data_IF_893493378770
#
_entry.id   IF_893493378770
#
_cell.length_a   1.000
_cell.length_b   1.000
_cell.length_c   1.000
_cell.angle_alpha   90.00
_cell.angle_beta   90.00
_cell.angle_gamma   90.00
#
_symmetry.space_group_name_H-M   'P 1'
#
loop_
_entity.id
_entity.type
_entity.pdbx_description
1 polymer ?
#
# COMPACT_ATOMS: atom_id res chain seq x y z
N UNK A 1 39.68 59.03 13.02
CA UNK A 1 38.52 58.60 13.97
C UNK A 1 37.20 59.06 13.09
N UNK A 2 36.64 58.08 12.48
CA UNK A 2 35.26 58.26 11.43
C UNK A 2 34.77 57.19 10.69
N UNK A 3 34.32 55.95 11.12
CA UNK A 3 33.97 54.98 10.54
C UNK A 3 33.16 54.07 10.99
N UNK A 4 32.55 54.34 12.61
CA UNK A 4 31.75 53.69 13.42
C UNK A 4 30.29 53.74 12.84
N UNK A 5 29.72 54.43 12.24
CA UNK A 5 28.46 54.35 11.82
C UNK A 5 28.01 53.73 10.70
N UNK A 6 28.98 52.96 9.54
CA UNK A 6 28.64 52.48 8.46
C UNK A 6 28.86 50.90 9.10
N UNK A 7 30.01 50.47 10.05
CA UNK A 7 30.05 49.08 10.68
C UNK A 7 28.24 48.78 11.46
N UNK A 8 27.89 50.28 12.17
CA UNK A 8 27.28 49.31 12.72
C UNK A 8 25.83 49.41 11.82
N UNK A 9 25.66 50.01 10.85
CA UNK A 9 24.60 49.82 10.26
C UNK A 9 24.79 48.18 9.43
N UNK A 10 26.29 47.65 9.05
CA UNK A 10 26.37 46.49 8.84
C UNK A 10 26.36 45.18 9.22
N UNK A 11 26.25 45.63 10.66
CA UNK A 11 26.40 44.52 12.02
C UNK A 11 24.93 44.39 12.30
N UNK A 12 23.98 45.37 11.87
CA UNK A 12 22.69 45.52 12.55
C UNK A 12 21.34 44.87 11.13
N UNK A 13 22.24 45.26 9.60
CA UNK A 13 21.83 44.40 8.81
C UNK A 13 22.03 42.96 8.57
N UNK A 14 23.06 42.19 9.12
CA UNK A 14 23.61 40.94 9.38
C UNK A 14 22.53 40.28 10.03
N UNK A 15 22.53 40.84 11.47
CA UNK A 15 21.91 40.41 12.42
C UNK A 15 20.01 40.21 11.75
N UNK A 16 20.19 40.95 11.09
CA UNK A 16 18.09 41.04 10.49
C UNK A 16 18.30 40.22 9.50
N UNK A 17 19.16 40.03 9.01
CA UNK A 17 19.21 38.75 7.68
C UNK A 17 19.27 37.36 8.56
N UNK A 18 20.14 37.23 9.42
CA UNK A 18 20.23 35.66 10.47
C UNK A 18 18.90 35.78 10.91
N UNK A 19 18.22 36.74 11.52
CA UNK A 19 17.12 36.22 12.16
C UNK A 19 16.25 36.05 11.14
N UNK A 20 15.77 36.74 9.92
CA UNK A 20 15.28 36.15 8.86
C UNK A 20 15.30 34.68 8.53
N UNK A 21 16.58 34.82 8.49
CA UNK A 21 17.09 33.07 8.04
C UNK A 21 16.76 32.14 9.08
N UNK A 22 16.53 32.41 10.32
CA UNK A 22 16.04 31.26 11.21
C UNK A 22 14.51 31.66 11.45
N UNK A 23 13.40 32.52 10.92
CA UNK A 23 12.13 32.38 11.22
C UNK A 23 11.37 32.14 9.36
N UNK A 24 12.73 31.71 8.22
CA UNK A 24 12.32 31.73 7.03
C UNK A 24 12.55 29.22 6.83
N UNK A 25 13.83 29.42 7.69
CA UNK A 25 13.98 27.77 8.00
C UNK A 25 12.76 26.90 8.21
N UNK A 26 12.68 26.23 7.45
CA UNK A 26 11.60 25.53 7.56
C UNK A 26 11.52 24.37 8.67
N UNK A 27 11.17 24.39 9.57
CA UNK A 27 11.44 23.80 10.64
C UNK A 27 10.79 22.24 10.26
N UNK A 28 11.78 21.13 9.72
CA UNK A 28 11.06 20.07 9.07
C UNK A 28 9.86 19.33 10.27
N UNK A 29 8.94 19.50 9.60
CA UNK A 29 7.66 19.17 10.83
C UNK A 29 7.67 17.77 10.11
N UNK A 30 8.23 16.54 11.04
CA UNK A 30 8.26 15.57 11.43
C UNK A 30 6.82 15.22 11.31
N UNK A 31 6.34 14.38 9.80
CA UNK A 31 4.87 14.34 8.90
C UNK A 31 4.74 13.19 9.98
N UNK A 32 3.81 13.29 10.87
CA UNK A 32 3.28 12.60 11.98
C UNK A 32 1.83 12.19 11.43
N UNK A 33 1.97 10.76 11.10
CA UNK A 33 0.76 10.23 10.40
C UNK A 33 -0.27 10.17 11.44
N UNK A 34 -1.26 10.63 11.20
CA UNK A 34 -2.48 10.48 12.47
C UNK A 34 -2.53 8.99 12.78
N UNK A 35 -2.75 8.92 13.99
CA UNK A 35 -2.55 7.77 14.61
C UNK A 35 -1.29 6.58 14.78
N UNK A 36 -0.25 7.26 14.35
CA UNK A 36 1.06 6.71 14.97
C UNK A 36 2.10 7.31 15.41
N UNK A 37 1.48 8.05 16.66
CA UNK A 37 1.72 8.92 17.87
C UNK A 37 2.73 7.66 18.41
N UNK A 38 3.65 8.09 19.71
CA UNK A 38 4.68 6.96 20.41
C UNK A 38 3.55 6.60 21.35
N UNK A 39 2.30 7.28 22.06
CA UNK A 39 1.38 6.47 22.59
C UNK A 39 0.04 5.48 21.71
N UNK A 40 0.46 5.71 20.92
CA UNK A 40 -0.55 4.60 20.24
C UNK A 40 -0.68 3.02 20.40
N UNK A 41 -1.46 2.61 20.95
CA UNK A 41 -1.85 1.18 21.10
C UNK A 41 -1.59 0.07 19.97
N UNK A 42 -0.12 -0.74 19.64
CA UNK A 42 -0.02 -1.18 18.55
C UNK A 42 -1.21 -3.02 18.67
N UNK A 43 -2.20 -2.91 19.40
CA UNK A 43 -2.64 -3.85 19.85
C UNK A 43 -4.03 -4.31 18.58
N UNK A 44 -3.35 -5.51 17.67
CA UNK A 44 -4.18 -5.45 16.17
C UNK A 44 -5.96 -5.86 16.61
N UNK A 45 -6.14 -6.43 17.65
CA UNK A 45 -7.35 -7.00 18.34
C UNK A 45 -8.25 -6.00 18.15
N UNK A 46 -7.51 -4.56 18.27
CA UNK A 46 -8.71 -3.64 18.29
C UNK A 46 -9.52 -3.38 17.03
N UNK A 47 -8.71 -3.85 15.30
CA UNK A 47 -8.22 -3.14 14.61
C UNK A 47 -8.99 -4.69 13.43
N UNK A 48 -8.81 -5.79 14.30
CA UNK A 48 -9.12 -7.42 13.51
C UNK A 48 -10.20 -7.65 14.06
N UNK A 49 -11.42 -7.67 14.08
CA UNK A 49 -12.49 -8.28 14.30
C UNK A 49 -12.66 -9.81 14.69
N UNK A 50 -12.45 -9.93 16.16
CA UNK A 50 -12.21 -11.36 16.56
C UNK A 50 -13.49 -12.14 16.81
N UNK A 51 -14.43 -11.76 16.51
CA UNK A 51 -15.79 -12.23 16.60
C UNK A 51 -15.73 -13.12 15.39
N UNK A 52 -15.38 -12.92 14.04
CA UNK A 52 -15.73 -13.61 13.42
C UNK A 52 -14.37 -14.35 12.56
N UNK A 53 -14.99 -15.40 12.60
CA UNK A 53 -13.51 -16.84 12.39
C UNK A 53 -13.10 -16.15 10.92
N UNK A 54 -13.02 -14.72 10.30
CA UNK A 54 -12.70 -14.52 8.56
C UNK A 54 -11.51 -13.60 8.42
N UNK A 55 -10.49 -14.09 8.86
CA UNK A 55 -9.29 -13.48 8.82
C UNK A 55 -9.18 -13.41 7.03
N UNK A 56 -9.74 -14.04 6.27
CA UNK A 56 -9.86 -13.41 4.61
C UNK A 56 -11.39 -14.19 4.48
N UNK A 57 -11.58 -13.41 3.61
CA UNK A 57 -13.03 -13.48 2.99
C UNK A 57 -12.96 -14.31 1.60
N UNK A 58 -11.92 -13.37 1.11
CA UNK A 58 -11.57 -14.24 -0.61
C UNK A 58 -10.51 -14.68 -0.31
N UNK A 59 -10.51 -16.49 -0.18
CA UNK A 59 -9.44 -17.29 0.01
C UNK A 59 -9.66 -18.02 -1.40
N UNK A 60 -8.82 -17.99 -1.98
CA UNK A 60 -8.90 -19.79 -3.46
C UNK A 60 -9.33 -20.82 -2.41
N UNK A 61 -10.40 -21.92 -3.05
CA UNK A 61 -10.37 -22.68 -2.88
C UNK A 61 -9.28 -23.61 -1.51
N UNK A 62 -9.27 -24.63 -0.87
CA UNK A 62 -8.49 -24.69 0.02
C UNK A 62 -7.74 -26.02 -0.81
N UNK A 63 -6.31 -25.94 -1.25
CA UNK A 63 -5.56 -26.23 -2.14
C UNK A 63 -6.00 -25.89 -3.80
N UNK A 64 -5.73 -25.00 -4.26
CA UNK A 64 -5.88 -24.35 -5.80
C UNK A 64 -5.06 -25.62 -6.61
N UNK A 65 -5.02 -26.81 -6.46
CA UNK A 65 -5.07 -27.68 -7.21
C UNK A 65 -3.44 -28.41 -7.21
N UNK A 66 -3.06 -28.37 -5.47
CA UNK A 66 -1.41 -29.24 -5.23
C UNK A 66 -0.42 -28.94 -6.24
N UNK A 67 -0.71 -27.99 -6.92
CA UNK A 67 0.37 -27.54 -7.69
C UNK A 67 1.42 -26.51 -7.43
N UNK A 68 2.88 -27.11 -7.30
CA UNK A 68 3.98 -26.12 -6.57
C UNK A 68 4.28 -25.52 -7.73
N UNK A 69 3.97 -24.15 -7.36
CA UNK A 69 4.57 -22.88 -8.21
C UNK A 69 5.88 -22.66 -7.32
N UNK A 70 6.73 -22.40 -8.27
CA UNK A 70 8.32 -22.32 -8.43
C UNK A 70 8.54 -20.41 -7.35
N UNK A 71 7.17 -20.11 -8.35
CA UNK A 71 7.35 -18.77 -7.88
C UNK A 71 5.43 -18.17 -7.72
N UNK A 72 5.56 -17.55 -6.53
CA UNK A 72 3.96 -16.63 -6.54
C UNK A 72 3.92 -15.65 -6.39
N UNK A 73 3.40 -14.45 -7.30
CA UNK A 73 3.42 -12.85 -6.98
C UNK A 73 2.00 -12.36 -6.58
N UNK A 74 2.32 -11.97 -5.59
CA UNK A 74 1.02 -11.40 -4.66
C UNK A 74 0.84 -9.91 -5.37
N UNK A 75 0.03 -9.65 -5.80
CA UNK A 75 -0.56 -8.44 -6.31
C UNK A 75 -1.44 -7.67 -5.45
N UNK A 76 -1.07 -6.78 -4.88
CA UNK A 76 -2.48 -5.61 -4.00
C UNK A 76 -2.92 -5.13 -4.97
N UNK A 77 -4.48 -5.31 -4.73
CA UNK A 77 -5.16 -4.23 -5.65
C UNK A 77 -6.64 -3.74 -5.15
N UNK A 78 -6.80 -2.48 -5.51
CA UNK A 78 -8.16 -1.70 -4.75
C UNK A 78 -9.32 -2.46 -5.65
N UNK A 79 -10.27 -3.22 -4.76
CA UNK A 79 -11.70 -3.62 -5.22
C UNK A 79 -12.01 -3.05 -6.66
N UNK A 80 -12.04 -1.65 -6.63
CA UNK A 80 -12.30 -1.08 -7.93
C UNK A 80 -11.04 -1.55 -9.13
N UNK A 81 -10.54 -1.37 -8.68
CA UNK A 81 -9.39 -1.76 -10.05
C UNK A 81 -9.14 -3.05 -10.88
N UNK A 82 -10.45 -3.46 -11.37
CA UNK A 82 -11.10 -4.60 -12.20
C UNK A 82 -10.04 -5.11 -13.50
N UNK A 83 -10.15 -3.68 -14.26
CA UNK A 83 -9.58 -3.48 -15.66
C UNK A 83 -7.81 -4.03 -15.26
N UNK A 84 -7.55 -3.43 -14.20
CA UNK A 84 -5.75 -2.84 -14.11
C UNK A 84 -5.33 -4.93 -13.51
N UNK A 85 -6.34 -5.53 -13.00
CA UNK A 85 -6.51 -6.27 -12.96
C UNK A 85 -6.46 -7.52 -13.60
N UNK A 86 -7.62 -7.14 -14.99
CA UNK A 86 -7.14 -8.39 -15.85
C UNK A 86 -6.16 -7.66 -16.80
N UNK A 87 -5.79 -6.71 -17.56
CA UNK A 87 -4.08 -6.52 -17.69
C UNK A 87 -3.32 -7.10 -17.05
N UNK A 88 -3.14 -7.07 -16.21
CA UNK A 88 -2.03 -8.39 -15.40
C UNK A 88 -2.45 -9.54 -16.11
N UNK A 89 -3.39 -10.21 -15.94
CA UNK A 89 -3.83 -11.56 -16.22
C UNK A 89 -3.53 -11.70 -17.28
N UNK A 90 -3.80 -10.88 -18.39
CA UNK A 90 -3.71 -10.89 -20.07
C UNK A 90 -2.17 -10.62 -20.24
N UNK A 91 -1.22 -10.33 -19.26
CA UNK A 91 -0.15 -10.01 -19.73
C UNK A 91 1.01 -10.62 -18.82
N UNK A 92 1.89 -10.59 -17.52
CA UNK A 92 2.78 -11.05 -16.93
C UNK A 92 2.11 -11.91 -16.06
N UNK A 93 1.14 -11.64 -15.33
CA UNK A 93 0.58 -12.50 -14.54
C UNK A 93 -0.48 -13.63 -14.78
N UNK A 94 -0.45 -13.43 -15.73
CA UNK A 94 -1.12 -15.11 -16.56
C UNK A 94 -0.26 -16.31 -16.25
N UNK A 95 -0.74 -17.60 -15.42
CA UNK A 95 -0.32 -18.70 -15.16
C UNK A 95 0.53 -19.53 -16.28
N UNK A 96 1.55 -19.31 -16.12
CA UNK A 96 2.57 -19.77 -16.89
C UNK A 96 3.50 -21.33 -16.48
N UNK A 97 4.18 -21.89 -17.70
CA UNK A 97 4.91 -23.04 -17.07
C UNK A 97 6.46 -22.67 -17.84
N UNK A 98 7.47 -22.15 -17.02
CA UNK A 98 8.91 -21.76 -16.97
C UNK A 98 9.84 -22.97 -17.17
N UNK A 99 10.57 -23.98 -18.07
CA UNK A 99 11.26 -24.74 -17.72
C UNK A 99 10.39 -26.09 -16.50
N UNK A 100 9.47 -26.04 -16.79
CA UNK A 100 8.72 -27.05 -16.24
C UNK A 100 8.20 -26.59 -14.56
N UNK A 101 8.65 -25.60 -14.70
CA UNK A 101 7.97 -24.57 -13.12
C UNK A 101 6.71 -24.13 -13.46
N UNK A 102 5.80 -24.16 -12.31
CA UNK A 102 4.52 -23.39 -12.50
C UNK A 102 4.66 -21.36 -11.83
N UNK A 103 4.75 -20.85 -12.95
CA UNK A 103 4.77 -19.63 -11.82
C UNK A 103 3.13 -18.99 -11.73
N UNK A 104 2.64 -18.10 -10.70
CA UNK A 104 1.46 -17.80 -9.88
C UNK A 104 1.58 -16.69 -10.19
N UNK A 105 -0.24 -16.01 -10.40
CA UNK A 105 -0.22 -14.51 -9.57
C UNK A 105 -1.37 -14.83 -9.05
N UNK A 106 -1.64 -13.60 -7.96
CA UNK A 106 -2.80 -13.52 -7.25
C UNK A 106 -2.95 -12.62 -6.79
N UNK A 107 -4.18 -12.24 -6.60
CA UNK A 107 -4.67 -10.57 -6.30
C UNK A 107 -4.92 -10.47 -4.62
N UNK A 108 -4.42 -9.64 -3.81
CA UNK A 108 -5.21 -9.14 -2.38
C UNK A 108 -5.47 -8.23 -2.84
N UNK A 109 -7.02 -8.45 -2.41
CA UNK A 109 -8.33 -7.49 -2.53
C UNK A 109 -8.76 -7.07 -1.24
N UNK A 110 -9.05 -5.67 -1.01
CA UNK A 110 -9.96 -5.74 -0.01
C UNK A 110 -11.18 -5.82 0.40
N UNK A 111 -12.11 -5.53 1.29
CA UNK A 111 -13.28 -5.46 1.16
C UNK A 111 -13.89 -4.21 0.54
N UNK A 112 -15.50 -3.95 0.02
CA UNK A 112 -15.65 -2.33 -0.11
C UNK A 112 -16.86 -2.41 0.20
N UNK A 113 -17.42 -1.18 0.67
CA UNK A 113 -18.77 -0.78 1.01
C UNK A 113 -19.65 -0.93 -0.09
N UNK A 114 -19.17 -1.00 -1.54
CA UNK A 114 -19.71 -1.12 -2.63
C UNK A 114 -20.52 -2.66 -2.60
N UNK A 115 -21.74 -2.33 -2.21
CA UNK A 115 -22.28 -4.41 -2.62
C UNK A 115 -21.98 -4.64 -3.84
N UNK A 116 -22.36 -4.16 -5.28
CA UNK A 116 -22.65 -4.51 -6.60
C UNK A 116 -20.86 -5.00 -7.06
N UNK A 117 -19.94 -3.76 -6.42
CA UNK A 117 -18.09 -4.43 -6.56
C UNK A 117 -17.66 -5.88 -5.46
N UNK A 118 -18.33 -5.50 -4.60
CA UNK A 118 -18.42 -6.84 -3.70
C UNK A 118 -18.28 -7.98 -4.48
N UNK A 119 -19.95 -8.11 -4.97
CA UNK A 119 -20.61 -9.35 -5.33
C UNK A 119 -19.38 -10.09 -6.79
N UNK A 120 -19.35 -8.79 -7.13
CA UNK A 120 -18.20 -9.38 -8.24
C UNK A 120 -17.35 -9.76 -8.27
N UNK A 121 -16.72 -9.07 -7.09
CA UNK A 121 -15.03 -9.68 -6.59
C UNK A 121 -14.95 -10.92 -5.91
N UNK A 122 -16.10 -11.41 -5.28
CA UNK A 122 -16.26 -12.63 -5.06
C UNK A 122 -16.70 -13.89 -6.10
N UNK A 123 -17.71 -13.64 -7.22
CA UNK A 123 -18.04 -14.03 -8.02
C UNK A 123 -16.60 -14.64 -9.21
N UNK A 124 -16.06 -13.46 -9.29
CA UNK A 124 -14.85 -13.31 -10.12
C UNK A 124 -13.93 -14.18 -9.44
N UNK A 125 -13.35 -14.16 -8.20
CA UNK A 125 -12.40 -15.27 -7.37
C UNK A 125 -13.26 -16.67 -7.73
N UNK A 126 -14.31 -17.07 -7.94
CA UNK A 126 -14.49 -18.31 -7.31
C UNK A 126 -15.05 -19.11 -9.30
N UNK A 127 -15.40 -18.41 -9.85
CA UNK A 127 -15.20 -18.71 -11.36
C UNK A 127 -13.46 -18.99 -12.02
N UNK A 128 -12.59 -18.75 -11.02
CA UNK A 128 -11.27 -18.49 -11.39
C UNK A 128 -10.90 -19.84 -10.73
N UNK A 129 -11.20 -19.94 -9.09
CA UNK A 129 -10.72 -21.06 -8.45
C UNK A 129 -11.19 -22.27 -9.23
N UNK A 130 -12.28 -22.28 -9.53
CA UNK A 130 -12.81 -23.55 -10.29
C UNK A 130 -12.30 -24.11 -11.64
N UNK A 131 -11.90 -22.93 -12.27
CA UNK A 131 -11.52 -22.98 -13.86
C UNK A 131 -10.17 -23.92 -14.01
N UNK A 132 -9.18 -23.01 -12.85
CA UNK A 132 -7.75 -23.72 -12.87
C UNK A 132 -7.68 -25.53 -11.83
N UNK A 133 -8.66 -25.64 -11.45
CA UNK A 133 -8.74 -27.36 -11.13
C UNK A 133 -9.70 -28.42 -12.41
N UNK A 134 -9.74 -27.79 -13.32
CA UNK A 134 -10.32 -28.86 -14.46
C UNK A 134 -9.45 -28.89 -15.19
N UNK A 135 -8.41 -28.34 -15.69
CA UNK A 135 -7.44 -28.82 -16.46
C UNK A 135 -6.32 -30.28 -16.19
#
# INVERSE_FOLDING_TARGET
MKSIPRVILCATGLVSVSILFLITMPVEREANVVGWSYNTTRNTTNYIPVSGNWTASLAPERGVCDRPSLLVMMVCSAPANIEARQAIRDTWGSDKKIQGHNLSAYFLVGETNNISMQVFNVEASYLRSHQRCQV
#
